data_IF_853230305812
#
_entry.id   IF_853230305812
#
_cell.length_a   1.000
_cell.length_b   1.000
_cell.length_c   1.000
_cell.angle_alpha   90.00
_cell.angle_beta   90.00
_cell.angle_gamma   90.00
#
_symmetry.space_group_name_H-M   'P 1'
#
loop_
_entity.id
_entity.type
_entity.pdbx_description
1 polymer ?
#
# COMPACT_ATOMS: atom_id res chain seq x y z
N UNK A 1 9.28 10.88 31.19
CA UNK A 1 9.72 10.92 30.13
C UNK A 1 8.34 11.19 28.78
N UNK A 2 8.72 12.54 28.40
CA UNK A 2 7.73 13.20 27.79
C UNK A 2 8.27 12.78 26.12
N UNK A 3 7.23 11.68 25.76
CA UNK A 3 7.76 11.44 24.55
C UNK A 3 6.77 12.63 23.31
N UNK A 4 7.65 13.32 22.70
CA UNK A 4 7.55 14.27 21.83
C UNK A 4 7.40 13.69 20.72
N UNK A 5 6.91 12.79 20.18
CA UNK A 5 6.65 12.04 19.02
C UNK A 5 5.18 12.58 18.74
N UNK A 6 4.98 13.18 17.31
CA UNK A 6 4.08 13.53 16.90
C UNK A 6 2.41 12.36 17.62
N UNK A 7 1.40 12.89 18.19
CA UNK A 7 0.17 12.17 18.80
C UNK A 7 -0.14 11.48 17.22
N UNK A 8 -0.20 9.68 17.51
CA UNK A 8 -0.81 9.27 16.47
C UNK A 8 -2.03 9.40 16.75
N UNK A 9 -2.63 9.07 17.66
CA UNK A 9 -3.67 9.38 18.42
C UNK A 9 -4.43 10.44 18.78
N UNK A 10 -5.96 10.54 19.05
CA UNK A 10 -6.42 12.23 19.56
C UNK A 10 -6.60 11.46 21.01
N UNK A 11 -7.00 12.66 22.00
CA UNK A 11 -7.39 12.57 23.11
C UNK A 11 -8.12 11.48 23.30
N UNK A 12 -8.86 11.18 22.48
CA UNK A 12 -10.13 9.78 23.26
C UNK A 12 -8.86 8.47 22.97
N UNK A 13 -8.29 8.25 22.21
CA UNK A 13 -7.23 6.97 22.23
C UNK A 13 -7.23 6.89 20.77
N UNK A 14 -8.31 7.19 20.20
CA UNK A 14 -8.56 6.98 18.68
C UNK A 14 -7.93 7.51 17.00
N UNK A 15 -7.54 6.61 16.75
CA UNK A 15 -6.35 7.07 15.67
C UNK A 15 -7.67 7.04 14.28
N UNK A 16 -7.51 8.85 14.07
CA UNK A 16 -7.93 9.16 12.86
C UNK A 16 -7.39 9.85 11.64
N UNK A 17 -7.28 8.78 10.71
CA UNK A 17 -6.30 9.07 9.63
C UNK A 17 -6.52 10.11 8.30
N UNK A 18 -5.86 11.29 8.54
CA UNK A 18 -5.77 12.43 7.66
C UNK A 18 -5.73 12.31 6.10
N UNK A 19 -6.58 12.94 5.78
CA UNK A 19 -6.93 12.76 4.18
C UNK A 19 -6.14 13.12 3.44
N UNK A 20 -5.41 12.69 2.55
CA UNK A 20 -4.16 12.98 1.02
C UNK A 20 -5.11 14.21 0.56
N UNK A 21 -4.10 15.24 0.45
CA UNK A 21 -4.16 16.67 -0.02
C UNK A 21 -4.30 16.92 -1.31
N UNK A 22 -3.05 16.42 -1.95
CA UNK A 22 -3.06 15.96 -3.78
C UNK A 22 -3.71 15.18 -3.96
N UNK A 23 -4.71 15.92 -5.25
CA UNK A 23 -5.69 15.04 -5.75
C UNK A 23 -5.87 15.39 -7.45
N UNK A 24 -5.14 15.39 -7.78
CA UNK A 24 -4.90 16.05 -9.44
C UNK A 24 -4.62 14.85 -10.06
N UNK A 25 -5.11 14.35 -11.26
CA UNK A 25 -5.32 13.42 -12.61
C UNK A 25 -4.28 13.08 -13.46
N UNK A 26 -4.16 11.55 -13.89
CA UNK A 26 -3.47 11.66 -15.02
C UNK A 26 -4.62 11.00 -15.74
N UNK A 27 -4.45 10.60 -17.41
CA UNK A 27 -4.10 12.01 -18.11
C UNK A 27 -5.02 12.91 -17.70
N UNK A 28 -4.38 14.23 -17.81
CA UNK A 28 -5.38 15.34 -17.93
C UNK A 28 -4.60 16.40 -18.92
N UNK A 29 -5.05 17.89 -19.16
CA UNK A 29 -4.63 18.84 -19.95
C UNK A 29 -3.29 19.27 -19.01
N UNK A 30 -3.09 19.11 -17.91
CA UNK A 30 -1.92 19.33 -17.38
C UNK A 30 -1.00 18.55 -17.03
N UNK A 31 -1.45 17.26 -16.17
CA UNK A 31 -0.43 16.03 -16.39
C UNK A 31 -1.01 14.82 -17.34
N UNK A 32 -0.59 15.28 -18.76
CA UNK A 32 -1.28 14.03 -19.67
C UNK A 32 0.45 12.78 -19.65
N UNK A 33 -0.57 11.79 -20.02
CA UNK A 33 0.39 10.33 -19.72
C UNK A 33 1.77 10.34 -20.31
N UNK A 34 2.83 10.59 -20.31
CA UNK A 34 4.21 10.41 -20.76
C UNK A 34 4.94 9.79 -20.17
N UNK A 35 5.69 9.25 -20.94
CA UNK A 35 6.98 7.99 -20.69
C UNK A 35 8.05 9.02 -20.01
N UNK A 36 8.77 8.64 -18.95
CA UNK A 36 9.99 9.08 -18.32
C UNK A 36 9.73 10.74 -17.43
N UNK A 37 8.25 11.16 -17.26
CA UNK A 37 7.66 12.44 -16.79
C UNK A 37 7.59 12.45 -15.33
N UNK A 38 6.89 10.99 -15.03
CA UNK A 38 6.59 10.31 -13.64
C UNK A 38 7.13 9.92 -13.04
N UNK A 39 7.42 10.45 -11.42
CA UNK A 39 8.10 9.85 -10.38
C UNK A 39 7.39 9.35 -9.34
N UNK A 40 7.17 7.79 -9.11
CA UNK A 40 6.28 7.39 -8.03
C UNK A 40 7.50 7.13 -6.74
N UNK A 41 7.08 8.16 -5.42
CA UNK A 41 7.89 8.15 -4.45
C UNK A 41 7.34 6.90 -3.49
N UNK A 42 7.77 6.07 -3.03
CA UNK A 42 7.52 4.75 -2.50
C UNK A 42 8.41 4.45 -0.78
N UNK A 43 8.16 3.85 0.23
CA UNK A 43 8.71 3.06 0.68
C UNK A 43 7.99 1.34 0.60
N UNK A 44 8.98 0.58 0.86
CA UNK A 44 8.88 -0.71 0.78
C UNK A 44 7.77 -1.19 2.05
N UNK A 45 8.32 -0.45 3.12
CA UNK A 45 7.15 -0.47 4.41
C UNK A 45 6.06 -0.49 4.21
N UNK A 46 5.61 0.94 3.27
CA UNK A 46 4.23 1.50 3.57
C UNK A 46 3.46 0.41 2.34
N UNK A 47 2.02 -0.17 3.32
CA UNK A 47 1.27 -0.93 2.19
C UNK A 47 0.43 0.05 1.25
N UNK A 48 0.19 1.01 1.33
CA UNK A 48 -0.89 2.23 0.52
C UNK A 48 0.22 2.48 -0.55
N UNK A 49 1.80 2.70 -0.33
CA UNK A 49 2.76 2.22 -1.41
C UNK A 49 2.92 1.43 -2.02
N UNK A 50 2.52 0.20 -1.45
CA UNK A 50 2.58 -0.89 -2.16
C UNK A 50 1.43 -1.81 -3.16
N UNK A 51 0.48 -0.75 -3.10
CA UNK A 51 -0.44 -1.01 -4.04
C UNK A 51 -0.39 -0.14 -5.10
N UNK A 52 0.48 1.00 -5.37
CA UNK A 52 1.13 1.81 -6.53
C UNK A 52 1.78 0.60 -7.49
N UNK A 53 2.80 0.18 -6.49
CA UNK A 53 4.33 -0.44 -6.79
C UNK A 53 3.80 -1.64 -7.79
N UNK A 54 2.86 -2.15 -7.52
CA UNK A 54 1.83 -3.90 -7.36
C UNK A 54 1.51 -3.27 -8.42
N UNK A 55 0.56 -2.38 -8.88
CA UNK A 55 -0.36 -1.91 -10.62
C UNK A 55 1.09 -1.62 -11.32
N UNK A 56 2.17 -1.06 -10.96
CA UNK A 56 3.05 -0.33 -11.54
C UNK A 56 4.13 -1.41 -12.44
N UNK A 57 4.10 -2.78 -11.51
CA UNK A 57 4.98 -3.70 -12.17
C UNK A 57 3.40 -5.28 -13.08
N UNK A 58 2.81 -4.84 -12.74
CA UNK A 58 1.41 -5.65 -13.07
C UNK A 58 1.06 -4.96 -14.50
N UNK A 59 1.41 -3.92 -14.76
CA UNK A 59 0.89 -2.83 -15.99
C UNK A 59 2.26 -3.31 -16.85
N UNK A 60 3.38 -3.46 -16.34
CA UNK A 60 4.80 -3.04 -17.18
C UNK A 60 5.24 -1.73 -17.33
N UNK A 61 4.79 -0.77 -16.22
CA UNK A 61 5.19 0.37 -16.19
C UNK A 61 6.23 1.11 -16.00
N UNK A 62 7.59 -0.12 -15.52
CA UNK A 62 8.56 0.02 -15.41
C UNK A 62 9.14 1.49 -16.13
N UNK A 63 9.49 1.08 -17.45
CA UNK A 63 10.47 2.02 -18.22
C UNK A 63 9.27 3.61 -17.98
N UNK A 64 8.43 3.56 -17.80
CA UNK A 64 7.46 4.66 -18.34
C UNK A 64 7.56 6.06 -16.84
N UNK A 65 7.01 5.00 -15.76
CA UNK A 65 7.35 5.68 -14.33
C UNK A 65 8.15 5.30 -13.42
N UNK A 66 9.66 6.32 -13.26
CA UNK A 66 10.44 5.49 -12.22
C UNK A 66 9.90 5.88 -10.62
N UNK A 67 10.61 4.47 -10.22
CA UNK A 67 10.48 4.45 -8.88
C UNK A 67 11.46 4.80 -8.22
N UNK A 68 11.25 5.75 -6.69
CA UNK A 68 12.00 5.55 -5.81
C UNK A 68 11.94 5.88 -4.51
N UNK A 69 12.74 4.71 -3.72
CA UNK A 69 12.41 4.35 -2.68
C UNK A 69 12.97 5.25 -1.63
N UNK A 70 12.58 5.95 -0.64
CA UNK A 70 12.55 6.13 0.66
C UNK A 70 12.83 6.43 1.92
N UNK A 71 13.87 6.37 2.47
CA UNK A 71 13.98 5.45 3.94
C UNK A 71 12.98 5.71 4.76
N UNK A 72 12.93 5.66 6.00
CA UNK A 72 12.03 5.69 7.13
C UNK A 72 12.65 6.48 7.95
N UNK A 73 12.07 6.75 9.07
CA UNK A 73 12.14 7.93 9.93
C UNK A 73 13.76 8.22 10.07
N UNK A 74 14.06 9.88 9.86
CA UNK A 74 15.44 10.31 10.26
C UNK A 74 15.38 10.01 11.76
N UNK A 75 15.51 9.33 12.73
CA UNK A 75 16.16 9.22 14.25
C UNK A 75 16.57 10.41 14.32
N UNK A 76 18.06 10.62 13.45
CA UNK A 76 18.86 11.72 14.47
C UNK A 76 18.60 12.86 14.21
N UNK A 77 17.59 13.19 13.04
CA UNK A 77 16.92 14.58 13.16
C UNK A 77 15.38 14.93 13.35
N UNK A 78 14.77 13.77 13.23
CA UNK A 78 13.45 13.90 14.24
C UNK A 78 12.36 13.84 13.00
N UNK A 79 13.10 13.69 11.46
CA UNK A 79 12.50 13.79 10.29
C UNK A 79 11.56 12.61 9.76
N UNK A 80 10.29 13.10 8.84
CA UNK A 80 10.12 11.68 8.26
C UNK A 80 10.69 10.90 6.95
N UNK A 81 10.48 10.47 6.18
CA UNK A 81 10.78 9.95 4.89
C UNK A 81 11.82 10.67 4.77
N UNK A 82 13.35 10.02 3.86
CA UNK A 82 14.18 11.01 3.74
C UNK A 82 15.10 10.11 2.89
N UNK A 83 16.15 10.15 2.34
CA UNK A 83 16.74 9.95 1.58
C UNK A 83 18.42 9.37 1.84
N UNK A 84 18.61 8.39 2.81
CA UNK A 84 19.59 8.03 3.13
C UNK A 84 20.96 7.62 2.74
N UNK A 85 20.78 7.24 1.46
CA UNK A 85 22.26 6.47 0.45
C UNK A 85 22.75 5.20 1.16
N UNK A 86 21.72 4.87 2.18
CA UNK A 86 22.03 3.11 2.40
C UNK A 86 20.74 2.16 1.53
N UNK A 87 20.81 0.90 1.94
CA UNK A 87 20.11 -0.07 1.08
C UNK A 87 19.48 0.03 0.08
N UNK A 88 20.61 0.83 -0.81
CA UNK A 88 20.80 0.88 -2.33
C UNK A 88 20.01 1.91 -2.79
N UNK A 89 19.57 2.73 -1.56
CA UNK A 89 18.38 4.27 -1.94
C UNK A 89 19.71 4.92 -2.29
N UNK A 90 19.51 6.46 -2.73
CA UNK A 90 20.19 7.68 -3.40
C UNK A 90 20.58 8.36 -1.24
N UNK A 91 21.36 8.95 -1.55
CA UNK A 91 21.32 9.93 -0.44
C UNK A 91 20.90 10.82 -0.58
N UNK A 92 20.56 11.81 -2.21
CA UNK A 92 18.99 12.59 -1.82
C UNK A 92 18.19 12.37 -2.97
N UNK A 93 17.38 12.95 -3.34
CA UNK A 93 16.48 12.39 -4.18
C UNK A 93 17.21 12.79 -5.70
N UNK A 94 17.02 12.29 -7.01
CA UNK A 94 17.96 12.56 -7.86
C UNK A 94 17.09 13.47 -8.68
N UNK A 95 15.88 13.61 -8.47
CA UNK A 95 15.10 14.34 -9.10
C UNK A 95 14.90 16.01 -9.11
N UNK A 96 14.40 16.36 -7.59
CA UNK A 96 14.44 17.36 -6.87
C UNK A 96 15.72 17.76 -6.42
N UNK A 97 16.77 16.93 -6.02
CA UNK A 97 17.98 17.43 -4.81
C UNK A 97 17.55 17.06 -3.33
N UNK A 98 16.34 16.90 -3.08
CA UNK A 98 15.89 16.71 -1.96
C UNK A 98 16.34 16.42 -0.98
N UNK A 99 16.95 16.23 0.38
CA UNK A 99 17.53 15.30 1.31
C UNK A 99 15.89 14.38 2.22
N UNK A 100 14.93 15.29 2.46
CA UNK A 100 13.49 14.75 2.69
C UNK A 100 12.65 14.73 1.84
N UNK A 101 11.51 13.89 1.93
CA UNK A 101 10.14 13.85 1.28
C UNK A 101 9.52 15.12 1.25
N UNK A 102 9.39 15.83 2.87
CA UNK A 102 8.76 16.82 3.00
C UNK A 102 9.75 18.13 2.66
N UNK A 103 10.71 17.99 1.75
CA UNK A 103 11.15 19.70 0.79
C UNK A 103 10.26 19.37 -0.27
N UNK A 104 10.54 18.25 -0.56
CA UNK A 104 9.46 17.87 -1.94
C UNK A 104 8.37 17.94 -2.06
N UNK A 105 7.49 18.01 -1.41
CA UNK A 105 6.35 18.60 -0.92
C UNK A 105 6.12 19.68 -0.75
N UNK A 106 7.19 20.92 -0.02
CA UNK A 106 7.86 22.26 0.07
C UNK A 106 7.98 22.62 -1.24
N UNK A 107 8.49 21.94 -2.40
CA UNK A 107 8.36 22.29 -3.47
C UNK A 107 7.29 22.13 -4.60
N UNK A 108 6.37 21.66 -4.27
CA UNK A 108 5.09 21.85 -5.04
C UNK A 108 4.00 23.00 -4.33
N UNK A 109 4.27 22.95 -2.92
CA UNK A 109 3.39 23.81 -2.43
C UNK A 109 4.36 24.49 -0.82
N UNK A 110 4.97 25.21 -1.42
CA UNK A 110 5.66 26.03 0.13
C UNK A 110 4.97 26.32 1.51
N UNK A 111 3.16 26.34 1.62
CA UNK A 111 2.78 26.82 2.41
C UNK A 111 1.95 25.22 2.92
N UNK A 112 2.64 24.01 2.33
CA UNK A 112 1.60 22.77 2.43
C UNK A 112 1.68 22.54 4.18
N UNK A 113 0.96 22.08 4.64
CA UNK A 113 0.28 21.89 6.24
C UNK A 113 -0.43 20.10 5.78
N UNK A 114 0.31 19.61 6.41
CA UNK A 114 -0.20 18.13 5.88
C UNK A 114 0.58 16.85 6.53
N UNK A 115 0.24 15.59 6.55
CA UNK A 115 1.09 14.61 6.42
C UNK A 115 2.29 14.48 4.77
N UNK A 116 3.24 14.18 5.18
CA UNK A 116 4.30 13.84 4.26
C UNK A 116 3.83 12.38 4.25
N UNK A 117 3.33 12.20 2.63
CA UNK A 117 2.65 10.65 2.63
C UNK A 117 3.54 9.76 1.68
N UNK A 118 3.46 8.70 1.41
CA UNK A 118 4.01 7.59 0.45
C UNK A 118 2.76 6.88 0.26
N UNK A 119 2.52 6.37 -0.99
CA UNK A 119 2.81 7.18 -2.00
C UNK A 119 2.82 8.15 -2.35
N UNK A 120 3.19 9.28 -3.12
CA UNK A 120 3.62 9.97 -3.92
C UNK A 120 3.93 10.10 -5.40
N UNK A 121 2.88 10.73 -6.22
CA UNK A 121 3.15 10.64 -7.53
C UNK A 121 3.50 12.30 -8.32
N UNK A 122 4.96 12.13 -8.38
CA UNK A 122 5.71 13.44 -8.87
C UNK A 122 5.59 13.85 -10.33
N UNK A 123 5.07 15.10 -10.75
CA UNK A 123 5.33 15.32 -11.88
C UNK A 123 6.87 16.12 -12.03
N UNK A 124 7.61 15.87 -12.64
CA UNK A 124 8.62 16.47 -13.47
C UNK A 124 9.12 17.59 -14.23
N UNK A 125 8.17 17.55 -14.71
CA UNK A 125 8.01 18.78 -15.75
C UNK A 125 7.59 20.51 -14.48
N UNK A 126 6.74 19.97 -14.32
CA UNK A 126 5.68 21.26 -13.41
C UNK A 126 6.54 21.04 -11.83
N UNK A 127 7.15 20.46 -11.35
CA UNK A 127 7.80 20.16 -10.04
C UNK A 127 7.03 20.35 -9.07
N UNK A 128 5.64 19.19 -8.81
CA UNK A 128 4.68 19.22 -8.56
C UNK A 128 4.37 18.15 -8.27
N UNK A 129 3.59 17.90 -6.90
CA UNK A 129 2.80 16.59 -6.60
C UNK A 129 1.51 16.98 -7.45
N UNK A 130 1.46 15.14 -8.11
CA UNK A 130 0.40 15.13 -8.97
C UNK A 130 -0.59 14.53 -7.81
N UNK A 131 -0.51 13.22 -7.13
CA UNK A 131 -1.29 12.65 -6.52
C UNK A 131 -0.49 11.83 -5.21
N UNK A 132 -1.40 12.52 -3.97
CA UNK A 132 -0.24 11.64 -2.77
C UNK A 132 -1.98 10.48 -2.37
N UNK A 133 -2.98 10.41 -2.99
CA UNK A 133 -3.56 9.07 -2.79
C UNK A 133 -3.94 7.87 -3.30
N UNK A 134 -3.35 7.05 -2.45
CA UNK A 134 -2.94 5.50 -2.93
C UNK A 134 -3.90 4.83 -3.97
N UNK A 135 -5.61 5.12 -4.07
CA UNK A 135 -6.55 4.48 -4.15
C UNK A 135 -6.91 5.23 -5.40
N UNK A 136 -6.76 6.78 -5.57
CA UNK A 136 -6.34 7.31 -6.83
C UNK A 136 -5.48 7.00 -7.93
N UNK A 137 -4.35 7.12 -7.75
CA UNK A 137 -2.74 6.67 -7.87
C UNK A 137 -3.00 5.07 -9.02
N UNK A 138 -3.37 4.03 -8.29
CA UNK A 138 -3.71 2.78 -9.37
C UNK A 138 -4.54 2.91 -9.82
N UNK A 139 -5.95 3.82 -9.95
CA UNK A 139 -6.82 4.01 -10.98
C UNK A 139 -6.36 4.65 -11.90
N UNK A 140 -5.27 5.61 -11.78
CA UNK A 140 -4.48 6.21 -13.24
C UNK A 140 -3.85 5.29 -13.61
N UNK A 141 -3.53 4.34 -13.38
CA UNK A 141 -2.21 3.79 -13.39
C UNK A 141 -2.99 2.46 -14.42
N UNK A 142 -4.55 2.25 -13.88
CA UNK A 142 -4.69 1.04 -14.68
C UNK A 142 -4.75 1.52 -16.30
N UNK A 143 -5.26 2.52 -16.72
CA UNK A 143 -5.69 2.70 -18.03
C UNK A 143 -4.91 3.92 -18.51
N UNK A 144 -4.22 4.81 -17.85
CA UNK A 144 -3.78 6.22 -18.50
C UNK A 144 -2.55 6.19 -19.25
N UNK A 145 -1.22 4.74 -19.12
CA UNK A 145 -0.53 4.90 -19.66
C UNK A 145 -0.76 3.84 -20.84
N UNK A 146 -2.63 3.36 -21.08
CA UNK A 146 -2.79 1.87 -21.80
C UNK A 146 -2.04 2.41 -23.58
N UNK A 147 -1.97 3.99 -23.79
CA UNK A 147 -1.42 4.12 -25.49
C UNK A 147 -0.04 3.91 -25.72
N UNK A 148 0.96 4.00 -24.46
CA UNK A 148 2.23 3.28 -24.40
C UNK A 148 2.71 2.05 -23.81
N UNK A 149 1.39 1.40 -23.95
CA UNK A 149 1.69 -0.18 -23.51
C UNK A 149 1.18 -0.75 -24.82
N UNK A 150 2.28 -2.12 -24.89
CA UNK A 150 1.95 -2.89 -26.14
C UNK A 150 0.36 -3.75 -25.90
N UNK A 151 -0.27 -4.25 -26.80
CA UNK A 151 -1.71 -4.56 -26.83
C UNK A 151 -2.07 -5.66 -25.89
N UNK A 152 -1.43 -6.55 -25.46
CA UNK A 152 -1.88 -7.40 -24.26
C UNK A 152 -1.70 -7.06 -22.81
N UNK A 153 -1.02 -5.61 -22.91
CA UNK A 153 -0.98 -4.96 -21.42
C UNK A 153 -2.13 -3.79 -21.11
N UNK A 154 -2.47 -3.58 -22.53
CA UNK A 154 -3.54 -2.42 -22.34
C UNK A 154 -4.55 -3.19 -21.43
N UNK A 155 -5.55 -1.98 -20.42
CA UNK A 155 -6.43 -2.71 -19.70
C UNK A 155 -7.59 -2.72 -20.64
N UNK A 156 -7.57 -1.55 -21.75
CA UNK A 156 -8.86 -1.53 -22.51
C UNK A 156 -8.86 -2.73 -23.20
N UNK A 157 -8.08 -3.79 -23.60
CA UNK A 157 -7.81 -5.02 -24.19
C UNK A 157 -8.35 -6.55 -23.25
N UNK A 158 -8.55 -6.28 -22.09
CA UNK A 158 -8.37 -7.25 -20.67
C UNK A 158 -10.27 -7.33 -20.78
N UNK A 159 -11.22 -6.28 -21.31
CA UNK A 159 -12.75 -6.56 -21.03
C UNK A 159 -12.87 -7.17 -19.74
N UNK A 160 -13.60 -8.09 -19.68
CA UNK A 160 -13.70 -8.86 -17.99
C UNK A 160 -12.82 -9.11 -17.12
N UNK A 161 -11.54 -9.24 -17.47
CA UNK A 161 -10.57 -10.08 -16.75
C UNK A 161 -9.55 -8.36 -16.80
N UNK A 162 -10.36 -6.89 -16.79
CA UNK A 162 -9.67 -6.54 -15.91
C UNK A 162 -9.87 -6.06 -15.02
N UNK A 163 -8.49 -4.94 -14.17
CA UNK A 163 -8.52 -4.86 -12.83
C UNK A 163 -9.57 -4.06 -11.98
N UNK A 164 -10.20 -2.87 -13.26
CA UNK A 164 -11.67 -2.64 -12.70
C UNK A 164 -12.56 -2.48 -13.89
N UNK A 165 -13.14 -4.08 -13.89
CA UNK A 165 -14.09 -4.07 -14.95
C UNK A 165 -15.50 -3.92 -14.40
N UNK A 166 -16.00 -2.99 -15.67
CA UNK A 166 -17.50 -2.14 -15.27
C UNK A 166 -18.38 -2.89 -14.32
N UNK A 167 -18.78 -4.26 -15.03
CA UNK A 167 -19.58 -5.08 -14.78
C UNK A 167 -18.98 -5.59 -13.08
N UNK A 168 -18.14 -5.70 -12.33
CA UNK A 168 -17.69 -5.42 -11.38
C UNK A 168 -17.28 -4.10 -10.04
N UNK A 169 -17.53 -3.38 -11.31
CA UNK A 169 -16.94 -2.12 -10.68
C UNK A 169 -18.05 -1.58 -8.64
N UNK A 170 -19.26 -1.25 -8.99
CA UNK A 170 -20.22 -1.32 -7.70
C UNK A 170 -19.68 -2.47 -6.82
N UNK A 171 -19.66 -3.77 -6.83
CA UNK A 171 -19.75 -4.76 -6.10
C UNK A 171 -18.20 -4.65 -5.16
N UNK A 172 -16.82 -4.46 -6.05
CA UNK A 172 -15.65 -3.93 -5.67
C UNK A 172 -15.49 -2.64 -4.91
N UNK A 173 -16.64 -1.80 -5.20
CA UNK A 173 -16.34 -0.43 -4.44
C UNK A 173 -16.86 -0.50 -3.30
N UNK A 174 -18.08 -1.37 -3.21
CA UNK A 174 -18.89 -2.06 -2.07
C UNK A 174 -18.08 -2.64 -1.09
N UNK A 175 -17.33 -3.77 -1.79
CA UNK A 175 -15.98 -4.03 -0.60
C UNK A 175 -15.07 -3.56 -0.15
N UNK A 176 -14.88 -2.99 -1.34
CA UNK A 176 -13.35 -1.96 -0.78
C UNK A 176 -13.51 -0.70 0.50
N UNK A 177 -14.90 -0.41 0.22
CA UNK A 177 -15.01 0.59 1.36
C UNK A 177 -15.08 0.04 2.87
N UNK A 178 -15.77 -1.25 3.02
CA UNK A 178 -15.57 -2.13 4.58
C UNK A 178 -14.18 -2.83 4.49
N UNK A 179 -13.58 -3.09 3.94
CA UNK A 179 -12.12 -3.44 3.78
C UNK A 179 -11.40 -2.63 3.95
N UNK A 180 -11.40 -1.27 3.25
CA UNK A 180 -10.93 -0.15 4.01
C UNK A 180 -10.41 0.41 5.28
N UNK A 181 -11.89 0.26 5.59
CA UNK A 181 -11.97 0.88 6.93
C UNK A 181 -11.92 0.28 8.24
N UNK A 182 -12.10 -1.15 8.36
CA UNK A 182 -11.93 -2.50 9.37
C UNK A 182 -11.19 -3.27 9.08
N UNK A 183 -10.13 -3.20 8.31
CA UNK A 183 -9.12 -4.15 7.56
C UNK A 183 -7.85 -3.42 7.43
N UNK A 184 -7.94 -2.76 6.32
CA UNK A 184 -6.67 -2.21 6.04
C UNK A 184 -6.48 -0.92 6.58
N UNK A 185 -6.63 0.14 7.15
CA UNK A 185 -7.06 1.00 8.65
C UNK A 185 -7.28 0.36 9.87
N UNK A 186 -8.01 -0.80 9.53
CA UNK A 186 -8.18 -0.88 10.96
C UNK A 186 -7.50 -1.70 11.79
N UNK A 187 -6.44 -2.49 10.94
CA UNK A 187 -4.95 -2.83 11.95
C UNK A 187 -4.20 -1.64 11.98
N UNK A 188 -4.39 -0.37 11.75
CA UNK A 188 -3.67 0.98 12.09
C UNK A 188 -4.38 1.17 13.20
N UNK A 189 -5.51 0.97 13.27
CA UNK A 189 -6.53 1.65 14.65
C UNK A 189 -6.48 0.78 15.30
N UNK A 190 -6.17 -0.02 15.60
CA UNK A 190 -5.56 -1.52 16.58
C UNK A 190 -4.62 -0.69 17.33
N UNK A 191 -3.18 -1.07 15.79
CA UNK A 191 -1.75 -0.87 16.68
C UNK A 191 -1.33 0.84 17.42
N UNK A 192 -2.50 1.45 16.52
CA UNK A 192 -2.18 2.96 17.04
C UNK A 192 -2.91 3.33 18.60
N UNK A 193 -4.32 2.68 18.55
CA UNK A 193 -4.89 3.19 19.89
C UNK A 193 -4.49 3.07 20.86
N UNK A 194 -4.38 4.02 22.11
CA UNK A 194 -3.34 4.64 22.99
C UNK A 194 -4.76 4.17 24.65
N UNK A 195 -5.74 4.17 24.28
CA UNK A 195 -6.75 3.71 25.68
C UNK A 195 -7.66 2.23 24.79
N UNK A 196 -7.97 1.19 25.83
CA UNK A 196 -8.69 0.26 25.63
C UNK A 196 -9.52 -0.22 24.70
N UNK A 197 -10.43 0.78 25.29
CA UNK A 197 -11.99 1.06 24.42
C UNK A 197 -11.86 1.56 23.13
N UNK A 198 -10.74 2.35 22.75
CA UNK A 198 -10.36 2.31 21.34
C UNK A 198 -10.04 1.21 20.64
N UNK A 199 -8.89 0.30 21.27
CA UNK A 199 -8.30 -1.16 20.62
C UNK A 199 -9.60 -2.16 20.63
N UNK A 200 -10.56 -2.20 21.24
CA UNK A 200 -11.76 -3.00 21.55
C UNK A 200 -12.54 -2.87 20.54
N UNK A 201 -12.88 -1.27 19.74
CA UNK A 201 -13.59 -0.67 19.10
C UNK A 201 -12.70 -1.15 18.01
N UNK A 202 -12.09 -1.13 17.52
CA UNK A 202 -11.02 -2.00 16.56
C UNK A 202 -10.57 -3.31 16.17
N UNK A 203 -10.52 -3.56 17.30
CA UNK A 203 -10.19 -5.36 17.08
C UNK A 203 -10.94 -6.32 16.67
N UNK A 204 -12.73 -6.39 17.17
CA UNK A 204 -13.47 -6.64 17.11
C UNK A 204 -13.99 -6.82 15.67
N UNK A 205 -14.17 -5.80 15.08
CA UNK A 205 -14.73 -5.29 13.85
C UNK A 205 -13.58 -5.70 12.88
N UNK A 206 -12.22 -6.24 12.94
CA UNK A 206 -11.21 -6.35 11.84
C UNK A 206 -11.29 -7.89 11.67
N UNK A 207 -11.31 -8.42 12.92
CA UNK A 207 -11.82 -9.85 13.06
C UNK A 207 -12.82 -10.34 12.35
N UNK A 208 -14.06 -9.67 12.54
CA UNK A 208 -15.48 -9.95 12.08
C UNK A 208 -15.22 -9.62 10.79
N UNK A 209 -14.31 -9.21 10.16
CA UNK A 209 -14.32 -8.98 8.49
C UNK A 209 -13.25 -9.43 8.20
N UNK A 210 -12.36 -9.97 8.43
CA UNK A 210 -11.63 -11.52 8.14
C UNK A 210 -12.42 -12.43 8.30
N UNK A 211 -13.38 -12.82 9.06
CA UNK A 211 -13.93 -13.91 9.16
C UNK A 211 -15.30 -14.08 7.57
N UNK A 212 -15.58 -12.19 7.24
CA UNK A 212 -16.26 -12.12 6.43
C UNK A 212 -15.69 -12.38 4.91
N UNK A 213 -14.16 -11.98 5.20
CA UNK A 213 -13.41 -12.59 3.83
C UNK A 213 -13.44 -13.88 3.66
N UNK A 214 -13.18 -14.70 4.29
CA UNK A 214 -12.71 -16.18 4.91
C UNK A 214 -14.06 -16.76 4.07
N UNK A 215 -15.50 -16.25 4.63
CA UNK A 215 -16.54 -16.71 3.79
C UNK A 215 -16.92 -16.57 2.79
N UNK A 216 -16.46 -14.91 2.27
CA UNK A 216 -16.80 -14.75 0.74
C UNK A 216 -15.54 -15.78 0.01
N UNK A 217 -14.01 -16.00 0.24
CA UNK A 217 -13.87 -16.82 -0.60
C UNK A 217 -13.88 -17.98 -0.59
N UNK A 218 -15.06 -18.84 0.41
CA UNK A 218 -15.65 -19.96 0.23
C UNK A 218 -16.52 -20.14 -0.81
N UNK A 219 -17.07 -19.15 -1.56
CA UNK A 219 -18.08 -19.54 -2.69
C UNK A 219 -17.22 -19.82 -3.94
N UNK A 220 -17.70 -20.58 -4.41
CA UNK A 220 -16.87 -21.21 -5.75
C UNK A 220 -16.75 -20.01 -7.03
N UNK A 221 -18.17 -19.01 -6.67
CA UNK A 221 -17.49 -17.55 -8.14
C UNK A 221 -16.93 -16.78 -7.12
N UNK A 222 -16.30 -16.72 -6.08
CA UNK A 222 -14.65 -15.98 -5.07
C UNK A 222 -13.91 -16.55 -5.20
N UNK A 223 -13.51 -17.75 -6.30
CA UNK A 223 -11.98 -18.01 -6.40
C UNK A 223 -11.42 -18.15 -7.63
N UNK A 224 -10.24 -18.17 -8.25
CA UNK A 224 -9.05 -17.91 -6.46
C UNK A 224 -8.64 -16.60 -6.16
N UNK A 225 -9.46 -15.66 -7.01
CA UNK A 225 -9.92 -14.44 -6.76
C UNK A 225 -10.87 -13.40 -5.66
N UNK A 226 -10.94 -12.46 -5.44
CA UNK A 226 -12.20 -12.05 -4.47
C UNK A 226 -13.36 -12.29 -5.75
N UNK A 227 -12.75 -11.65 -6.60
CA UNK A 227 -14.30 -11.43 -7.44
C UNK A 227 -14.13 -12.59 -8.93
N UNK A 228 -13.83 -13.99 -8.79
CA UNK A 228 -13.79 -14.53 -9.11
C UNK A 228 -12.27 -15.09 -9.96
N UNK A 229 -12.50 -15.02 -11.25
CA UNK A 229 -11.27 -15.88 -12.47
C UNK A 229 -10.14 -15.27 -12.31
N UNK A 230 -10.10 -13.49 -12.37
CA UNK A 230 -9.53 -12.50 -12.69
C UNK A 230 -9.24 -11.76 -10.85
N UNK A 231 -7.92 -10.97 -11.11
CA UNK A 231 -7.24 -10.57 -10.24
C UNK A 231 -7.82 -8.84 -10.25
N UNK A 232 -8.11 -8.46 -9.33
CA UNK A 232 -9.26 -7.14 -9.76
C UNK A 232 -8.57 -6.14 -8.16
N UNK A 233 -8.85 -4.78 -8.52
CA UNK A 233 -8.78 -3.39 -7.90
C UNK A 233 -8.61 -4.09 -6.20
N UNK A 234 -9.90 -4.88 -5.75
CA UNK A 234 -10.20 -5.34 -4.40
C UNK A 234 -8.62 -6.08 -3.96
N UNK A 235 -8.49 -7.52 -4.94
CA UNK A 235 -7.43 -8.20 -4.57
C UNK A 235 -5.84 -7.44 -4.35
N UNK A 236 -5.38 -6.21 -4.64
CA UNK A 236 -4.45 -5.21 -4.86
C UNK A 236 -4.19 -4.73 -3.83
N UNK A 237 -5.59 -4.22 -3.25
CA UNK A 237 -5.70 -3.76 -1.88
C UNK A 237 -5.80 -4.38 -0.43
N UNK A 238 -6.23 -5.45 -0.83
CA UNK A 238 -6.01 -6.36 0.43
C UNK A 238 -4.72 -6.83 0.75
N UNK A 239 -4.28 -7.16 -0.53
CA UNK A 239 -2.85 -7.92 -0.32
C UNK A 239 -2.20 -7.20 0.60
N UNK A 240 -1.56 -6.04 0.16
CA UNK A 240 -0.61 -5.77 0.88
C UNK A 240 -0.85 -5.55 2.65
N UNK A 241 -2.11 -5.57 3.44
CA UNK A 241 -2.68 -6.16 4.63
C UNK A 241 -2.07 -7.09 4.94
N UNK A 242 -3.09 -8.19 4.16
CA UNK A 242 -2.83 -9.95 4.16
C UNK A 242 -1.55 -10.38 4.13
N UNK A 243 -0.63 -9.66 3.28
CA UNK A 243 0.68 -10.17 3.48
C UNK A 243 2.14 -10.15 4.97
N UNK A 244 1.28 -8.58 5.30
CA UNK A 244 1.82 -7.82 6.69
C UNK A 244 1.38 -8.72 7.55
N UNK A 245 0.10 -9.31 7.59
CA UNK A 245 -0.44 -9.60 8.95
C UNK A 245 -0.43 -10.04 10.61
N UNK A 246 0.67 -11.57 9.54
CA UNK A 246 0.90 -12.24 10.13
C UNK A 246 2.88 -11.71 10.67
N UNK A 247 3.42 -10.96 9.99
CA UNK A 247 5.02 -10.83 10.12
C UNK A 247 4.93 -9.31 11.20
N UNK A 248 3.80 -8.64 11.04
CA UNK A 248 3.88 -7.12 11.81
C UNK A 248 2.71 -6.99 12.39
N UNK A 249 1.20 -6.93 11.84
CA UNK A 249 0.26 -6.69 12.36
C UNK A 249 -0.43 -7.04 14.00
N UNK A 250 0.11 -8.74 13.54
CA UNK A 250 -0.22 -9.54 14.58
C UNK A 250 0.09 -9.51 15.89
N UNK A 251 1.62 -9.07 16.00
CA UNK A 251 2.47 -8.91 16.87
C UNK A 251 2.41 -7.95 17.41
N UNK A 252 2.76 -6.54 16.48
CA UNK A 252 3.59 -5.20 16.70
C UNK A 252 1.69 -4.17 16.84
N UNK A 253 1.26 -4.49 16.16
CA UNK A 253 -0.21 -3.64 16.23
C UNK A 253 -1.66 -4.72 17.03
N UNK A 254 -0.93 -5.68 17.63
CA UNK A 254 -1.81 -6.46 18.94
C UNK A 254 -2.97 -6.79 18.01
N UNK A 255 -3.04 -7.25 17.04
CA UNK A 255 -3.96 -7.92 16.04
C UNK A 255 -4.08 -9.49 16.09
N UNK A 256 -4.28 -9.61 17.11
CA UNK A 256 -4.23 -11.47 18.19
C UNK A 256 -4.89 -11.73 18.26
N UNK A 257 -6.03 -12.08 18.29
CA UNK A 257 -6.98 -12.80 17.86
C UNK A 257 -6.83 -13.92 17.54
N UNK A 258 -6.31 -13.93 15.82
CA UNK A 258 -6.18 -15.34 14.86
C UNK A 258 -5.15 -14.67 14.01
N UNK A 259 -4.34 -15.53 13.83
CA UNK A 259 -3.44 -15.55 12.62
C UNK A 259 -3.80 -15.94 11.19
N UNK A 260 -3.12 -15.24 10.19
CA UNK A 260 -3.87 -15.52 8.60
C UNK A 260 -3.59 -17.30 8.79
N UNK A 261 -2.14 -17.57 8.67
CA UNK A 261 -1.70 -19.08 8.75
C UNK A 261 -2.14 -19.83 9.11
N UNK A 262 -2.84 -20.06 9.95
CA UNK A 262 -3.53 -21.07 10.76
C UNK A 262 -4.65 -21.02 11.28
N UNK A 263 -5.45 -19.84 10.95
CA UNK A 263 -6.74 -19.82 11.02
C UNK A 263 -8.10 -19.15 10.04
N UNK A 264 -7.07 -19.02 9.14
CA UNK A 264 -7.57 -17.90 7.63
C UNK A 264 -7.16 -19.41 6.72
N UNK A 265 -7.52 -20.27 6.33
CA UNK A 265 -7.38 -21.47 5.17
C UNK A 265 -7.11 -20.91 4.12
N UNK A 266 -8.30 -20.18 3.83
CA UNK A 266 -9.11 -19.40 2.51
C UNK A 266 -7.91 -18.27 2.00
N UNK A 267 -7.97 -17.04 3.19
CA UNK A 267 -7.28 -15.93 2.83
C UNK A 267 -5.46 -16.55 2.78
N UNK A 268 -5.06 -17.47 3.18
CA UNK A 268 -3.86 -17.68 3.53
C UNK A 268 -3.07 -18.54 1.52
N UNK A 269 -4.36 -19.00 1.39
CA UNK A 269 -4.50 -19.72 0.15
C UNK A 269 -4.23 -18.88 -0.89
N UNK A 270 -5.31 -17.86 -0.82
CA UNK A 270 -5.61 -16.59 -2.02
C UNK A 270 -4.41 -15.67 -1.73
N UNK A 271 -3.84 -15.18 -0.55
CA UNK A 271 -2.37 -14.87 -0.67
C UNK A 271 -1.28 -15.59 -0.99
N UNK A 272 -1.04 -16.41 -0.56
CA UNK A 272 0.10 -17.70 -1.41
C UNK A 272 -0.27 -17.68 -3.04
N UNK A 273 -1.42 -17.38 -3.09
CA UNK A 273 -1.66 -18.11 -4.79
C UNK A 273 -1.14 -16.92 -5.37
N UNK A 274 -1.47 -15.49 -4.71
CA UNK A 274 -0.70 -13.52 -5.22
C UNK A 274 0.19 -13.87 -5.37
N UNK A 275 1.34 -14.39 -4.48
CA UNK A 275 2.47 -14.06 -3.27
C UNK A 275 3.85 -15.05 -4.27
N UNK A 276 3.25 -16.59 -4.96
CA UNK A 276 4.09 -17.20 -5.30
C UNK A 276 3.71 -17.57 -7.18
N UNK A 277 2.70 -17.20 -7.47
CA UNK A 277 2.47 -16.85 -8.99
C UNK A 277 3.37 -16.00 -9.67
N UNK A 278 4.19 -16.83 -10.28
CA UNK A 278 5.11 -15.39 -11.47
C UNK A 278 4.87 -15.84 -12.88
N UNK A 279 3.79 -16.23 -12.96
CA UNK A 279 2.99 -16.44 -14.65
C UNK A 279 2.55 -14.98 -14.98
N UNK A 280 2.44 -15.17 -16.33
CA UNK A 280 2.17 -14.15 -16.84
C UNK A 280 1.20 -12.72 -16.01
N UNK A 281 0.12 -14.28 -15.41
CA UNK A 281 -1.47 -14.06 -15.04
C UNK A 281 -0.86 -12.49 -13.40
N UNK A 282 0.24 -12.76 -13.30
CA UNK A 282 0.45 -11.65 -12.10
C UNK A 282 1.80 -11.02 -12.77
N UNK A 283 1.84 -10.47 -13.85
CA UNK A 283 2.60 -9.60 -14.61
C UNK A 283 4.53 -10.89 -14.26
N UNK A 284 4.32 -11.38 -13.86
CA UNK A 284 5.82 -12.63 -13.48
C UNK A 284 5.83 -12.09 -12.32
N UNK A 285 5.44 -12.18 -11.33
CA UNK A 285 5.76 -12.22 -9.98
C UNK A 285 5.27 -11.17 -9.63
N UNK A 286 4.79 -10.08 -10.14
CA UNK A 286 4.32 -8.83 -9.44
C UNK A 286 4.35 -8.46 -7.96
N UNK A 287 3.66 -9.26 -7.29
CA UNK A 287 3.12 -9.59 -6.06
C UNK A 287 4.54 -9.98 -5.42
N UNK A 288 4.92 -10.89 -5.59
CA UNK A 288 6.22 -11.09 -5.22
C UNK A 288 7.65 -10.45 -5.05
N UNK A 289 7.39 -9.59 -6.16
CA UNK A 289 9.01 -8.51 -6.80
C UNK A 289 8.75 -7.43 -5.61
N UNK A 290 7.30 -6.75 -5.80
CA UNK A 290 7.27 -5.74 -4.68
C UNK A 290 7.31 -5.71 -3.14
N UNK A 291 7.47 -7.11 -2.58
CA UNK A 291 7.18 -7.80 -1.32
C UNK A 291 8.64 -7.52 -0.77
N UNK A 292 8.59 -7.01 0.31
CA UNK A 292 10.41 -6.61 1.38
C UNK A 292 9.89 -6.76 2.45
N UNK A 293 9.69 -8.00 3.21
CA UNK A 293 9.33 -8.40 4.03
C UNK A 293 10.58 -7.96 5.78
N UNK A 294 11.56 -7.54 5.12
CA UNK A 294 12.67 -7.63 5.63
C UNK A 294 12.33 -5.68 6.34
N UNK A 295 12.43 -4.73 5.50
CA UNK A 295 11.44 -4.01 5.48
C UNK A 295 9.85 -3.56 6.09
N UNK A 296 9.28 -4.38 5.95
CA UNK A 296 7.86 -4.11 7.12
C UNK A 296 8.53 -4.43 8.45
N UNK A 297 9.17 -5.56 8.48
CA UNK A 297 9.34 -6.11 10.04
C UNK A 297 10.40 -4.68 10.91
N UNK A 298 11.16 -4.41 9.77
CA UNK A 298 11.83 -3.19 10.77
C UNK A 298 11.14 -1.87 11.14
N UNK A 299 10.49 -1.07 9.62
CA UNK A 299 9.84 0.14 9.43
C UNK A 299 8.79 -0.40 10.85
N UNK A 300 7.79 -1.39 10.95
CA UNK A 300 6.70 -1.50 12.02
C UNK A 300 7.64 -1.85 13.49
N UNK A 301 8.75 -2.19 13.38
CA UNK A 301 8.93 -2.32 15.10
C UNK A 301 9.39 -1.18 15.36
N UNK A 302 9.76 -0.14 14.39
CA UNK A 302 10.52 1.26 14.94
C UNK A 302 9.01 2.28 15.10
N UNK A 303 8.25 1.92 14.51
CA UNK A 303 6.82 2.62 15.10
C UNK A 303 5.99 2.34 16.08
N UNK A 304 5.48 1.07 16.40
CA UNK A 304 4.88 0.32 17.21
C UNK A 304 6.07 -0.46 18.76
N UNK A 305 6.72 -0.10 18.42
CA UNK A 305 7.58 -1.37 19.41
C UNK A 305 9.43 -0.23 19.71
N UNK A 306 9.84 -0.68 20.45
CA UNK A 306 10.76 -0.43 21.10
C UNK A 306 12.24 -0.18 19.97
N UNK A 307 11.82 -0.49 19.02
CA UNK A 307 12.59 -0.59 17.75
C UNK A 307 13.52 -1.79 17.44
N UNK A 308 13.40 -3.07 18.54
CA UNK A 308 13.20 -4.74 18.37
C UNK A 308 12.76 -5.27 17.44
N UNK A 309 13.52 -5.97 16.36
CA UNK A 309 12.86 -6.28 15.25
C UNK A 309 12.35 -7.95 15.92
N UNK A 310 11.26 -8.68 15.90
CA UNK A 310 11.40 -10.17 15.88
C UNK A 310 11.73 -10.64 15.05
N UNK A 311 12.10 -11.73 15.19
CA UNK A 311 12.85 -12.75 14.43
C UNK A 311 11.65 -13.77 13.49
N UNK A 312 10.29 -14.04 14.26
CA UNK A 312 8.97 -14.59 13.65
C UNK A 312 8.45 -13.98 13.06
N UNK A 313 7.48 -14.47 12.33
CA UNK A 313 7.43 -16.10 12.12
C UNK A 313 7.91 -16.54 10.43
N UNK A 314 8.57 -17.79 10.82
CA UNK A 314 9.24 -18.09 9.65
C UNK A 314 8.64 -19.29 9.38
N UNK A 315 8.59 -19.89 8.28
CA UNK A 315 8.95 -18.19 7.05
C UNK A 315 7.67 -17.26 7.05
N UNK A 316 8.42 -16.31 6.53
CA UNK A 316 7.20 -14.79 6.94
C UNK A 316 5.98 -15.33 5.85
N UNK A 317 6.63 -16.12 4.85
CA UNK A 317 5.07 -16.58 3.82
C UNK A 317 5.23 -17.44 3.30
N UNK A 318 3.96 -18.95 3.40
CA UNK A 318 4.89 -20.20 4.05
C UNK A 318 4.47 -20.88 2.14
N UNK A 319 5.43 -21.58 1.59
CA UNK A 319 5.49 -22.51 0.45
C UNK A 319 3.88 -22.33 -0.15
N UNK A 320 3.89 -22.46 -1.33
CA UNK A 320 2.34 -23.37 -1.90
C UNK A 320 1.88 -24.44 -1.34
#
# INVERSE_FOLDING_TARGET
MTNDGPRLADEDGTFRRQASKFRSFIPSEQFPAEAGRYVLYINYGCPWAHRANIVRTLKGLEDIIELIEVDDMDRQAGKGWFFSGQHGGPDRDPVTGSKYLREVYLKADPQYEGRVTVPTLWDRHHNTVVNNESSEIIRMLYTAFDHLLPPHRREAAKGPAGLLPDHLREPIDAMNAWVYDTVNNGVYKCGFATAQKAYDASIYPLFESLDRIEAHLAEPAHQPYLFGEHITEADIRLFPTIARFDTAYYTLFKCNIKMIRHDYPRIDRWMRGLYWDESERTGGGAFKKTTKVEKWKSGYSKVAGNGVVPAGPEPAILPL
#
